data_IF_574211268667
#
_entry.id   IF_574211268667
#
_cell.length_a   1.000
_cell.length_b   1.000
_cell.length_c   1.000
_cell.angle_alpha   90.00
_cell.angle_beta   90.00
_cell.angle_gamma   90.00
#
_symmetry.space_group_name_H-M   'P 1'
#
loop_
_entity.id
_entity.type
_entity.pdbx_description
1 polymer ?
#
# COMPACT_ATOMS: atom_id res chain seq x y z
N UNK A 1 8.11 -0.45 -3.91
CA UNK A 1 8.30 -1.18 -4.85
C UNK A 1 10.75 -1.51 -4.71
N UNK A 2 10.80 -2.23 -5.68
CA UNK A 2 12.34 -2.28 -5.11
C UNK A 2 12.80 -2.90 -4.00
N UNK A 3 14.11 -2.52 -3.98
CA UNK A 3 15.24 -2.81 -2.78
C UNK A 3 16.61 -1.93 -3.01
N UNK A 4 17.37 -2.33 -2.37
CA UNK A 4 18.81 -1.56 -2.30
C UNK A 4 19.78 -2.55 -2.65
N UNK A 5 20.51 -2.22 -3.60
CA UNK A 5 21.65 -2.96 -4.52
C UNK A 5 22.52 -3.13 -3.24
N UNK A 6 22.97 -2.45 -2.77
CA UNK A 6 24.13 -2.20 -1.67
C UNK A 6 23.58 -2.83 -0.31
N UNK A 7 22.56 -2.78 0.03
CA UNK A 7 21.95 -3.15 1.04
C UNK A 7 20.86 -4.70 0.90
N UNK A 8 21.03 -5.85 0.49
CA UNK A 8 20.41 -7.18 0.64
C UNK A 8 19.62 -7.12 1.73
N UNK A 9 18.20 -7.38 0.98
CA UNK A 9 16.88 -7.41 1.89
C UNK A 9 16.41 -6.09 2.71
N UNK A 10 17.30 -5.76 2.40
CA UNK A 10 16.65 -4.17 2.90
C UNK A 10 15.60 -3.54 2.36
N UNK A 11 14.48 -2.35 2.64
CA UNK A 11 13.86 -1.60 1.94
C UNK A 11 14.72 -0.18 0.70
N UNK A 12 13.73 -0.99 0.18
CA UNK A 12 14.35 0.45 -1.31
C UNK A 12 13.62 2.22 -1.02
N UNK A 13 13.24 1.98 -1.61
CA UNK A 13 12.31 3.57 -1.93
C UNK A 13 10.89 3.60 -0.56
N UNK A 14 10.60 4.88 0.10
CA UNK A 14 9.51 4.62 0.71
C UNK A 14 8.19 4.73 0.39
N UNK A 15 7.42 3.76 0.51
CA UNK A 15 6.29 3.64 -0.25
C UNK A 15 5.23 5.06 -0.46
N UNK A 16 4.64 5.21 -1.43
CA UNK A 16 3.95 6.56 -1.87
C UNK A 16 2.90 6.87 -0.71
N UNK A 17 1.93 5.43 -1.00
CA UNK A 17 0.89 5.16 0.10
C UNK A 17 1.19 5.65 1.74
N UNK A 18 2.04 5.09 2.43
CA UNK A 18 2.82 5.19 3.37
C UNK A 18 3.23 7.07 3.98
N UNK A 19 3.86 7.96 2.89
CA UNK A 19 4.29 9.48 2.53
C UNK A 19 3.05 9.83 3.02
N UNK A 20 1.67 9.61 1.39
CA UNK A 20 0.61 10.36 1.78
C UNK A 20 -0.31 10.21 2.67
N UNK A 21 -0.86 9.06 3.36
CA UNK A 21 -1.17 8.78 4.68
C UNK A 21 -0.46 9.98 5.59
N UNK A 22 0.73 9.99 5.90
CA UNK A 22 1.41 10.65 6.78
C UNK A 22 1.00 12.36 6.42
N UNK A 23 1.18 12.99 5.48
CA UNK A 23 1.10 14.26 5.26
C UNK A 23 -1.06 14.53 5.17
N UNK A 24 -1.59 13.58 4.88
CA UNK A 24 -3.03 14.01 5.13
C UNK A 24 -3.36 13.83 6.40
N UNK A 25 -2.45 12.91 7.32
CA UNK A 25 -2.82 12.90 8.91
C UNK A 25 -2.30 14.16 9.38
N UNK A 26 -1.32 14.68 8.69
CA UNK A 26 -0.97 15.79 9.11
C UNK A 26 -1.41 17.48 8.62
N UNK A 27 -2.89 17.39 7.72
CA UNK A 27 -3.18 17.71 7.60
C UNK A 27 -2.42 18.73 6.18
N UNK A 28 -1.94 18.24 5.63
CA UNK A 28 -1.41 18.91 4.39
C UNK A 28 -1.94 18.03 2.93
N UNK A 29 -2.20 18.97 2.30
CA UNK A 29 -2.96 18.49 1.35
C UNK A 29 -1.73 17.76 -0.09
N UNK A 30 -1.87 16.59 -0.27
CA UNK A 30 -1.10 16.16 -1.66
C UNK A 30 -1.77 15.84 -2.89
N UNK A 31 -3.06 16.28 -3.39
CA UNK A 31 -3.46 15.82 -4.44
C UNK A 31 -3.74 14.43 -4.76
N UNK A 32 -3.22 13.85 -3.80
CA UNK A 32 -3.55 11.86 -4.47
C UNK A 32 -4.47 11.52 -3.97
N UNK A 33 -5.84 10.86 -4.88
CA UNK A 33 -6.73 9.76 -4.01
C UNK A 33 -6.33 8.64 -4.08
N UNK A 34 -6.33 8.39 -2.00
CA UNK A 34 -5.46 7.24 -1.41
C UNK A 34 -6.80 6.01 -2.57
N UNK A 35 -7.73 5.54 -2.64
CA UNK A 35 -8.27 4.40 -3.12
C UNK A 35 -7.66 4.08 -4.29
N UNK A 36 -7.30 4.84 -5.53
CA UNK A 36 -6.99 4.54 -6.80
C UNK A 36 -5.13 4.23 -6.03
N UNK A 37 -4.70 4.76 -5.31
CA UNK A 37 -3.48 4.33 -5.08
C UNK A 37 -3.24 3.15 -4.47
N UNK A 38 -4.11 2.76 -3.71
CA UNK A 38 -4.29 1.54 -3.03
C UNK A 38 -4.21 0.42 -4.17
N UNK A 39 -5.59 0.28 -5.21
CA UNK A 39 -5.83 -0.27 -6.29
C UNK A 39 -4.25 -0.26 -7.32
N UNK A 40 -3.32 1.04 -7.54
CA UNK A 40 -2.11 0.54 -8.09
C UNK A 40 -1.12 -0.14 -7.78
N UNK A 41 -1.07 0.03 -6.42
CA UNK A 41 -0.48 -0.72 -5.38
C UNK A 41 -0.77 -2.32 -5.40
N UNK A 42 -1.72 -2.50 -5.40
CA UNK A 42 -2.87 -4.00 -5.79
C UNK A 42 -2.06 -4.60 -6.93
N UNK A 43 -2.22 -3.73 -8.17
CA UNK A 43 -2.24 -4.52 -9.24
C UNK A 43 -0.29 -4.46 -9.70
N UNK A 44 0.37 -3.79 -9.02
CA UNK A 44 2.14 -3.50 -9.37
C UNK A 44 2.59 -5.18 -7.99
N UNK A 45 1.46 -5.42 -7.03
CA UNK A 45 2.03 -6.69 -6.40
C UNK A 45 1.33 -7.81 -6.96
N UNK A 46 0.68 -7.84 -7.98
CA UNK A 46 0.20 -9.15 -8.96
C UNK A 46 0.90 -9.36 -9.88
N UNK A 47 1.16 -7.93 -10.89
CA UNK A 47 2.44 -7.93 -11.72
C UNK A 47 3.67 -8.13 -11.38
N UNK A 48 4.15 -8.07 -10.14
CA UNK A 48 5.71 -8.43 -9.56
C UNK A 48 5.51 -10.10 -9.11
N UNK A 49 4.66 -10.44 -8.82
CA UNK A 49 4.46 -12.07 -8.12
C UNK A 49 4.82 -11.79 -6.39
N UNK A 50 5.04 -10.45 -5.91
CA UNK A 50 5.17 -10.64 -4.34
C UNK A 50 4.39 -9.29 -3.72
N UNK A 51 4.28 -9.29 -2.04
CA UNK A 51 3.88 -8.35 -1.38
C UNK A 51 5.06 -7.28 -1.59
N UNK A 52 3.96 -6.13 -1.80
CA UNK A 52 5.21 -5.14 -1.08
C UNK A 52 5.27 -4.74 0.08
N UNK A 53 5.92 -3.71 0.72
CA UNK A 53 6.38 -3.53 1.92
C UNK A 53 5.89 -2.26 2.59
N UNK A 54 4.91 -1.69 1.71
CA UNK A 54 4.18 -0.51 2.51
C UNK A 54 3.29 -0.68 3.01
N UNK A 55 3.42 -0.03 4.67
CA UNK A 55 2.82 -0.62 5.92
C UNK A 55 1.26 -0.37 5.11
N UNK A 56 0.95 1.01 5.00
CA UNK A 56 -0.80 1.31 4.71
C UNK A 56 -1.58 0.29 3.60
N UNK A 57 -1.04 -0.08 2.80
CA UNK A 57 -1.41 -0.91 1.21
C UNK A 57 -1.85 -2.32 1.99
N UNK A 58 -0.86 -2.48 2.69
CA UNK A 58 -0.97 -3.99 3.38
C UNK A 58 -2.59 -3.94 4.35
N UNK A 59 -2.27 -2.80 5.03
CA UNK A 59 -3.72 -2.72 5.99
C UNK A 59 -4.79 -2.30 5.18
N UNK A 60 -4.46 -1.82 4.12
CA UNK A 60 -5.32 -1.39 3.35
C UNK A 60 -6.54 -3.06 2.26
N UNK A 61 -5.84 -3.63 1.97
CA UNK A 61 -6.07 -4.83 1.72
C UNK A 61 -6.59 -5.66 2.35
N UNK A 62 -5.93 -6.07 3.94
CA UNK A 62 -6.49 -7.06 5.06
C UNK A 62 -7.86 -6.47 5.18
N UNK A 63 -7.97 -5.40 5.55
CA UNK A 63 -9.03 -4.28 5.55
C UNK A 63 -10.43 -4.79 4.62
N UNK A 64 -10.12 -4.48 3.12
CA UNK A 64 -10.98 -5.19 2.20
C UNK A 64 -11.55 -6.57 2.15
N UNK A 65 -10.28 -7.45 2.44
CA UNK A 65 -10.61 -8.89 2.35
C UNK A 65 -11.23 -9.30 3.92
N UNK A 66 -11.07 -8.81 5.43
CA UNK A 66 -11.82 -8.82 6.29
C UNK A 66 -13.56 -8.69 5.92
N UNK A 67 -14.24 -7.04 5.25
CA UNK A 67 -15.12 -6.64 4.67
C UNK A 67 -16.09 -7.95 3.95
N UNK A 68 -15.56 -8.27 3.00
CA UNK A 68 -15.60 -9.39 1.82
C UNK A 68 -16.09 -10.55 2.54
N UNK A 69 -15.08 -11.07 3.22
CA UNK A 69 -15.71 -12.51 3.87
C UNK A 69 -16.60 -11.75 5.53
N UNK A 70 -16.71 -10.82 5.65
CA UNK A 70 -17.83 -10.88 6.69
C UNK A 70 -19.32 -10.86 5.88
N UNK A 71 -19.40 -10.09 4.40
CA UNK A 71 -20.69 -10.34 3.71
C UNK A 71 -21.46 -11.68 3.12
N UNK A 72 -19.89 -12.06 2.65
CA UNK A 72 -20.18 -14.08 2.69
C UNK A 72 -20.93 -14.41 3.32
N UNK A 73 -21.22 -14.31 5.11
CA UNK A 73 -20.98 -14.89 6.01
C UNK A 73 -22.75 -14.53 6.25
N UNK A 74 -23.71 -13.50 5.50
CA UNK A 74 -24.50 -12.67 5.52
C UNK A 74 -25.77 -12.86 4.75
#
# INVERSE_FOLDING_TARGET
>A
LGGCPYAPGAAGNLATEDAVFMFQGMGVETGINMDRLVEAGELAQELIGRKLAGKFLQAALGEREKKASRRAQT
#
